data_IF_401682307278
#
_entry.id   IF_401682307278
#
_cell.length_a   1.000
_cell.length_b   1.000
_cell.length_c   1.000
_cell.angle_alpha   90.00
_cell.angle_beta   90.00
_cell.angle_gamma   90.00
#
_symmetry.space_group_name_H-M   'P 1'
#
loop_
_entity.id
_entity.type
_entity.pdbx_description
1 polymer ?
#
# COMPACT_ATOMS: atom_id res chain seq x y z
N UNK A 1 -25.98 -21.23 -11.71
CA UNK A 1 -25.88 -20.04 -12.92
C UNK A 1 -24.23 -20.82 -13.52
N UNK A 2 -24.06 -20.56 -14.88
CA UNK A 2 -22.55 -21.21 -15.02
C UNK A 2 -21.26 -20.11 -14.61
N UNK A 3 -20.43 -20.29 -14.09
CA UNK A 3 -19.89 -19.20 -13.91
C UNK A 3 -19.29 -18.15 -15.12
N UNK A 4 -19.45 -17.23 -14.90
CA UNK A 4 -18.55 -15.85 -16.19
C UNK A 4 -17.11 -16.54 -16.08
N UNK A 5 -16.40 -16.28 -17.44
CA UNK A 5 -15.18 -16.21 -17.42
C UNK A 5 -14.65 -14.67 -17.76
N UNK A 6 -13.60 -14.94 -17.67
CA UNK A 6 -12.70 -13.01 -16.93
C UNK A 6 -13.35 -12.34 -18.69
N UNK A 7 -12.99 -12.88 -20.07
CA UNK A 7 -13.67 -11.75 -20.64
C UNK A 7 -15.18 -11.48 -20.55
N UNK A 8 -16.13 -12.52 -20.53
CA UNK A 8 -17.24 -12.11 -20.29
C UNK A 8 -17.61 -11.05 -19.07
N UNK A 9 -16.35 -11.24 -17.95
CA UNK A 9 -16.76 -9.66 -16.61
C UNK A 9 -16.34 -8.73 -17.38
N UNK A 10 -15.01 -8.99 -17.97
CA UNK A 10 -14.52 -7.54 -18.66
C UNK A 10 -15.49 -7.17 -19.51
N UNK A 11 -15.93 -7.46 -20.70
CA UNK A 11 -17.53 -7.14 -21.34
C UNK A 11 -18.30 -6.70 -20.66
N UNK A 12 -18.92 -7.57 -19.43
CA UNK A 12 -20.30 -6.79 -19.08
C UNK A 12 -19.58 -5.75 -17.79
N UNK A 13 -18.47 -5.53 -17.25
CA UNK A 13 -18.28 -4.28 -16.46
C UNK A 13 -17.52 -3.13 -17.21
N UNK A 14 -17.43 -3.45 -18.79
CA UNK A 14 -16.51 -2.59 -19.84
C UNK A 14 -17.15 -0.66 -19.26
N UNK A 15 -18.87 -0.84 -19.01
CA UNK A 15 -19.59 0.35 -18.71
C UNK A 15 -19.02 0.93 -17.57
N UNK A 16 -18.88 0.17 -16.75
CA UNK A 16 -18.37 0.66 -15.39
C UNK A 16 -17.29 0.85 -15.19
N UNK A 17 -16.42 0.44 -15.83
CA UNK A 17 -15.38 1.11 -15.65
C UNK A 17 -14.61 2.54 -17.05
N UNK A 18 -15.65 2.70 -17.62
CA UNK A 18 -15.89 4.29 -18.46
C UNK A 18 -16.38 4.99 -17.43
N UNK A 19 -17.41 4.36 -16.80
CA UNK A 19 -17.75 5.34 -15.77
C UNK A 19 -16.29 5.72 -14.48
N UNK A 20 -15.93 4.84 -14.15
CA UNK A 20 -15.11 5.17 -12.91
C UNK A 20 -13.83 5.86 -13.59
N UNK A 21 -13.28 5.36 -14.71
CA UNK A 21 -11.95 6.11 -15.41
C UNK A 21 -12.93 7.80 -15.90
N UNK A 22 -13.99 8.07 -16.09
CA UNK A 22 -14.25 9.49 -16.03
C UNK A 22 -14.38 10.32 -14.98
N UNK A 23 -14.96 9.53 -13.60
CA UNK A 23 -15.07 10.00 -12.25
C UNK A 23 -13.29 9.81 -11.75
N UNK A 24 -12.17 8.67 -12.15
CA UNK A 24 -11.44 9.87 -11.71
C UNK A 24 -10.85 10.58 -12.47
N UNK A 25 -10.87 11.17 -13.72
CA UNK A 25 -10.09 11.99 -14.64
C UNK A 25 -10.53 13.00 -14.42
N UNK A 26 -12.06 12.97 -13.55
CA UNK A 26 -12.42 15.11 -13.12
C UNK A 26 -11.77 15.15 -11.90
N UNK A 27 -11.84 14.50 -10.62
CA UNK A 27 -11.24 14.35 -9.30
C UNK A 27 -9.43 14.29 -9.32
N UNK A 28 -8.97 13.37 -10.27
CA UNK A 28 -7.39 13.35 -10.39
C UNK A 28 -6.67 15.04 -10.64
N UNK A 29 -5.53 15.38 -9.79
CA UNK A 29 -5.01 16.24 -9.53
C UNK A 29 -3.85 16.18 -10.70
N UNK A 30 -2.88 17.00 -11.64
CA UNK A 30 -1.72 17.08 -12.32
C UNK A 30 -1.08 17.95 -11.41
N UNK A 31 0.08 17.21 -11.03
CA UNK A 31 1.25 17.05 -10.22
C UNK A 31 2.75 16.31 -10.64
N UNK A 32 3.88 17.05 -10.55
CA UNK A 32 4.59 16.81 -10.92
C UNK A 32 5.89 16.70 -9.69
N UNK A 33 6.71 15.42 -9.50
CA UNK A 33 7.53 15.13 -8.34
C UNK A 33 8.31 16.60 -8.02
N UNK A 34 9.02 16.78 -9.18
CA UNK A 34 9.95 18.21 -8.98
C UNK A 34 9.50 18.64 -7.72
N UNK A 35 7.84 19.54 -7.87
CA UNK A 35 7.62 20.23 -6.97
C UNK A 35 7.58 20.18 -5.39
N UNK A 36 7.85 18.07 -5.41
CA UNK A 36 7.59 17.94 -4.12
C UNK A 36 8.74 17.63 -3.53
N UNK A 37 9.86 17.96 -4.01
CA UNK A 37 11.50 17.41 -4.08
C UNK A 37 12.18 18.99 -3.75
N UNK A 38 12.49 19.14 -2.27
CA UNK A 38 13.47 20.27 -1.54
C UNK A 38 14.75 20.53 -2.78
N UNK A 39 15.33 20.17 -3.73
CA UNK A 39 16.21 20.74 -4.37
C UNK A 39 17.64 21.18 -4.47
N UNK A 40 17.40 22.32 -3.45
CA UNK A 40 17.96 23.13 -2.94
C UNK A 40 18.92 23.00 -1.49
N UNK A 41 17.96 21.48 -0.85
CA UNK A 41 19.34 21.05 0.26
C UNK A 41 19.99 19.99 -0.44
N UNK A 42 20.23 19.84 -1.74
CA UNK A 42 21.19 18.74 -2.78
C UNK A 42 22.27 18.79 -2.49
N UNK A 43 23.41 18.43 -2.27
CA UNK A 43 24.76 18.42 -2.89
C UNK A 43 25.34 17.36 -3.49
N UNK A 44 26.34 17.44 -4.52
CA UNK A 44 27.20 16.41 -5.07
C UNK A 44 27.51 15.58 -4.29
N UNK A 45 27.72 14.08 -4.72
CA UNK A 45 28.01 13.11 -4.05
C UNK A 45 29.83 13.31 -4.95
N UNK A 46 30.39 12.46 -4.50
CA UNK A 46 32.00 12.27 -4.59
C UNK A 46 32.66 12.15 -5.78
N UNK A 47 31.31 11.19 -7.05
CA UNK A 47 32.02 11.49 -8.33
C UNK A 47 31.42 12.63 -9.07
N UNK A 48 31.12 13.85 -8.61
CA UNK A 48 31.07 15.16 -9.06
C UNK A 48 31.70 15.78 -8.17
N UNK A 49 32.44 15.97 -7.17
CA UNK A 49 33.36 16.48 -6.85
C UNK A 49 32.72 17.23 -4.96
N UNK A 50 31.51 16.51 -5.10
CA UNK A 50 31.26 16.44 -3.63
C UNK A 50 31.59 15.51 -2.51
N UNK A 51 30.84 14.75 -1.30
CA UNK A 51 31.47 14.09 -0.75
C UNK A 51 30.07 13.32 -0.50
N UNK A 52 30.44 11.90 -0.25
CA UNK A 52 29.80 10.68 -0.11
C UNK A 52 28.77 10.92 1.15
N UNK A 53 27.97 10.00 1.36
CA UNK A 53 26.59 9.85 2.35
C UNK A 53 27.48 9.13 3.73
N UNK A 54 27.26 10.00 4.96
CA UNK A 54 27.70 10.05 6.54
C UNK A 54 26.22 9.63 7.01
N UNK A 55 26.43 8.92 7.99
CA UNK A 55 25.17 8.57 9.00
C UNK A 55 24.68 9.91 9.23
N UNK A 56 25.35 10.55 9.89
CA UNK A 56 25.14 11.96 9.98
C UNK A 56 24.30 13.19 9.51
N UNK A 57 24.38 12.91 8.26
CA UNK A 57 23.80 13.79 7.46
C UNK A 57 22.45 13.38 7.08
N UNK A 58 21.31 12.43 7.81
CA UNK A 58 20.20 11.92 7.72
C UNK A 58 19.77 12.98 9.19
N UNK A 59 18.61 13.35 8.97
CA UNK A 59 17.69 14.12 9.92
C UNK A 59 16.37 13.53 9.84
N UNK A 60 15.92 12.20 9.02
CA UNK A 60 15.11 11.37 9.61
C UNK A 60 15.58 10.36 10.95
N UNK A 61 14.42 10.29 11.42
CA UNK A 61 14.13 8.94 12.54
C UNK A 61 14.50 7.74 11.73
N UNK A 62 15.08 6.94 12.69
CA UNK A 62 15.33 5.50 12.33
C UNK A 62 13.52 4.94 11.60
N UNK A 63 12.90 5.41 12.62
CA UNK A 63 10.91 5.34 12.04
C UNK A 63 10.37 5.85 10.76
N UNK A 64 11.35 6.60 10.58
CA UNK A 64 10.99 7.55 9.41
C UNK A 64 11.56 7.39 8.36
N UNK A 65 13.12 6.90 8.41
CA UNK A 65 13.59 5.92 7.41
C UNK A 65 13.15 5.40 7.03
N UNK A 66 12.58 4.32 7.59
CA UNK A 66 12.24 2.10 7.51
C UNK A 66 10.92 2.49 6.74
N UNK A 67 10.30 3.62 7.11
CA UNK A 67 8.98 3.50 6.12
C UNK A 67 8.91 4.30 5.64
N UNK A 68 10.02 4.98 5.04
CA UNK A 68 10.12 5.77 3.88
C UNK A 68 10.54 5.26 2.86
N UNK A 69 11.56 4.33 3.08
CA UNK A 69 12.35 3.20 2.55
C UNK A 69 11.07 1.92 2.04
N UNK A 70 10.37 1.16 2.86
CA UNK A 70 9.30 0.40 2.82
C UNK A 70 8.19 0.62 1.79
N UNK A 71 7.78 2.50 2.06
CA UNK A 71 7.23 3.05 0.69
C UNK A 71 7.63 2.95 -0.70
N UNK A 72 9.03 3.49 -0.60
CA UNK A 72 9.58 3.37 -2.35
C UNK A 72 9.34 1.73 -2.44
N UNK A 73 9.97 0.58 -1.80
CA UNK A 73 10.50 -0.59 -2.30
C UNK A 73 9.09 -1.15 -2.96
N UNK A 74 7.69 -0.55 -2.23
CA UNK A 74 6.25 -0.89 -2.32
C UNK A 74 5.92 -0.12 -4.15
N UNK A 75 6.25 0.82 -3.73
CA UNK A 75 6.15 1.45 -5.21
C UNK A 75 6.78 1.12 -6.09
N UNK A 76 8.60 1.00 -6.48
CA UNK A 76 9.07 0.36 -7.18
C UNK A 76 8.75 -1.10 -7.56
N UNK A 77 8.13 -1.56 -6.96
CA UNK A 77 7.21 -2.75 -7.66
C UNK A 77 6.83 -3.04 -8.97
N UNK A 78 5.94 -1.50 -9.38
CA UNK A 78 5.30 -1.39 -10.35
C UNK A 78 5.14 -2.15 -11.67
N UNK A 79 6.67 -2.74 -12.29
CA UNK A 79 6.89 -3.38 -13.12
C UNK A 79 6.18 -4.84 -12.91
N UNK A 80 6.05 -5.11 -11.76
CA UNK A 80 5.37 -6.35 -11.23
C UNK A 80 3.59 -6.16 -11.27
N UNK A 81 3.68 -5.09 -10.68
CA UNK A 81 1.68 -4.90 -10.93
C UNK A 81 1.05 -4.59 -12.23
N UNK A 82 1.92 -3.55 -12.78
CA UNK A 82 1.33 -3.89 -14.60
C UNK A 82 1.38 -5.06 -15.37
N UNK A 83 2.09 -5.73 -14.97
CA UNK A 83 2.61 -7.06 -15.53
C UNK A 83 1.33 -7.57 -14.88
N UNK A 84 1.04 -7.68 -13.93
CA UNK A 84 -0.51 -8.63 -13.46
C UNK A 84 -1.73 -7.95 -14.27
N UNK A 85 -1.79 -6.91 -13.88
CA UNK A 85 -2.83 -6.13 -13.93
C UNK A 85 -2.99 -6.01 -15.71
N UNK A 86 -2.26 -5.81 -16.54
CA UNK A 86 -2.02 -6.12 -18.10
C UNK A 86 -2.19 -7.31 -18.94
N UNK A 87 -2.13 -8.28 -17.52
CA UNK A 87 -2.36 -9.68 -18.61
C UNK A 87 -4.19 -10.22 -17.84
N UNK A 88 -4.44 -9.66 -16.79
CA UNK A 88 -5.95 -10.11 -16.60
C UNK A 88 -7.10 -8.81 -17.03
N UNK A 89 -6.53 -7.50 -17.28
CA UNK A 89 -7.45 -7.20 -17.84
C UNK A 89 -7.66 -6.77 -19.68
N UNK A 90 -8.35 -6.16 -20.05
CA UNK A 90 -7.86 -5.99 -21.65
C UNK A 90 -7.21 -4.57 -22.29
N UNK A 91 -6.43 -4.64 -22.87
CA UNK A 91 -6.01 -3.57 -23.41
C UNK A 91 -6.33 -2.30 -24.38
N UNK A 92 -7.51 -2.82 -24.18
CA UNK A 92 -8.67 -1.80 -25.20
C UNK A 92 -9.67 -0.93 -23.90
N UNK A 93 -10.32 0.03 -25.07
CA UNK A 93 -11.54 0.50 -24.10
C UNK A 93 -10.78 1.23 -22.85
N UNK A 94 -12.07 1.64 -21.87
CA UNK A 94 -11.53 2.01 -20.90
C UNK A 94 -10.62 1.12 -20.08
N UNK A 95 -10.49 -0.12 -20.19
CA UNK A 95 -9.49 -1.04 -19.04
C UNK A 95 -8.06 -0.70 -19.74
N UNK A 96 -7.89 -0.41 -21.25
CA UNK A 96 -6.48 -0.36 -21.43
C UNK A 96 -6.39 1.06 -21.08
N UNK A 97 -7.27 2.42 -21.29
CA UNK A 97 -6.69 3.80 -20.93
C UNK A 97 -6.35 3.29 -19.65
N UNK A 98 -7.13 2.89 -17.97
CA UNK A 98 -7.23 2.70 -17.11
C UNK A 98 -5.62 2.55 -16.71
N UNK A 99 -5.34 0.86 -17.38
CA UNK A 99 -3.76 -0.04 -17.43
C UNK A 99 -3.10 0.79 -17.42
N UNK A 100 -2.68 1.98 -18.68
CA UNK A 100 -1.81 2.65 -18.78
C UNK A 100 -1.92 3.88 -17.71
N UNK A 101 -3.40 5.24 -17.77
CA UNK A 101 -3.13 5.73 -16.72
C UNK A 101 -3.15 5.55 -15.36
N UNK A 102 -3.33 4.62 -14.84
CA UNK A 102 -2.78 4.28 -13.33
C UNK A 102 -0.99 3.66 -12.92
N UNK A 103 -0.57 3.54 -14.23
CA UNK A 103 0.77 3.14 -14.46
C UNK A 103 1.21 4.24 -14.05
N UNK A 104 1.13 4.77 -15.54
CA UNK A 104 1.76 6.67 -15.58
C UNK A 104 1.79 7.25 -13.94
N UNK A 105 0.81 7.22 -13.25
CA UNK A 105 0.74 7.96 -12.12
C UNK A 105 1.25 6.95 -10.93
N UNK A 106 1.54 6.00 -10.84
CA UNK A 106 2.00 5.36 -9.90
C UNK A 106 3.85 5.46 -9.88
N UNK A 107 4.14 5.18 -11.44
CA UNK A 107 5.36 5.65 -11.54
C UNK A 107 5.89 6.81 -11.19
N UNK A 108 4.90 8.18 -10.90
CA UNK A 108 5.57 9.29 -9.74
C UNK A 108 5.91 9.04 -8.72
N UNK A 109 5.13 8.14 -8.20
CA UNK A 109 5.03 7.53 -6.50
C UNK A 109 6.62 7.37 -6.31
N UNK A 110 7.21 6.52 -7.12
CA UNK A 110 8.52 6.09 -6.41
C UNK A 110 9.85 7.25 -7.10
N UNK A 111 9.05 7.46 -8.00
CA UNK A 111 10.57 8.45 -8.15
C UNK A 111 10.07 9.77 -7.41
N UNK A 112 9.17 10.87 -6.76
CA UNK A 112 9.26 11.27 -5.94
C UNK A 112 9.95 10.90 -4.39
N UNK A 113 9.46 10.08 -4.07
CA UNK A 113 9.91 9.50 -2.65
C UNK A 113 11.86 9.44 -2.77
N UNK A 114 12.12 8.51 -3.96
CA UNK A 114 13.57 8.12 -4.42
C UNK A 114 14.47 9.20 -4.44
N UNK A 115 13.68 10.31 -5.17
CA UNK A 115 14.67 11.80 -4.83
C UNK A 115 14.45 12.59 -4.13
N UNK A 116 13.30 12.43 -3.01
CA UNK A 116 13.44 12.79 -1.77
C UNK A 116 14.50 12.64 -1.20
N UNK A 117 14.66 11.50 -0.84
CA UNK A 117 15.42 10.24 0.26
C UNK A 117 16.79 11.11 -0.57
N UNK A 118 17.18 11.23 -1.80
CA UNK A 118 18.24 11.14 -2.30
C UNK A 118 19.00 12.60 -2.54
N UNK A 119 17.88 13.71 -2.49
CA UNK A 119 18.54 14.80 -2.34
C UNK A 119 18.27 15.44 -0.64
N UNK A 120 17.60 14.76 -0.04
CA UNK A 120 18.12 15.28 1.45
C UNK A 120 18.77 14.62 2.55
N UNK A 121 19.29 13.65 1.44
CA UNK A 121 20.58 12.60 2.08
C UNK A 121 19.82 11.79 3.04
N UNK A 122 18.57 11.82 2.97
CA UNK A 122 17.62 11.00 4.40
C UNK A 122 18.49 9.47 4.47
N UNK A 123 18.61 9.01 3.51
CA UNK A 123 19.69 7.52 3.43
C UNK A 123 20.79 7.21 2.69
N UNK A 124 21.86 5.96 2.65
CA UNK A 124 22.43 6.09 2.37
C UNK A 124 22.16 5.30 0.51
N UNK A 125 21.93 6.46 -0.37
CA UNK A 125 21.86 6.10 -1.96
C UNK A 125 22.52 4.90 -2.61
N UNK A 126 23.97 4.10 -2.12
CA UNK A 126 24.33 2.91 -2.68
C UNK A 126 23.27 1.61 -1.65
N UNK A 127 22.72 1.92 -0.12
CA UNK A 127 22.29 0.97 0.29
C UNK A 127 20.72 0.90 -0.49
N UNK A 128 20.36 1.84 -0.72
CA UNK A 128 18.97 2.30 -1.55
C UNK A 128 19.36 1.61 -2.73
N UNK A 129 19.74 1.81 -3.45
CA UNK A 129 19.70 1.63 -4.54
C UNK A 129 19.79 -0.38 -5.02
N UNK A 130 20.53 -0.75 -4.36
CA UNK A 130 21.18 -2.37 -3.50
C UNK A 130 19.77 -2.99 -3.44
N UNK A 131 18.88 -2.28 -2.37
CA UNK A 131 17.75 -2.66 -2.03
C UNK A 131 16.42 -2.40 -3.08
N UNK A 132 16.83 -1.83 -3.62
CA UNK A 132 15.70 -1.06 -5.13
C UNK A 132 15.91 -2.30 -6.16
N UNK A 133 17.39 -2.91 -6.47
CA UNK A 133 17.44 -2.89 -7.44
C UNK A 133 17.06 -4.86 -6.91
N UNK A 134 17.59 -5.53 -5.91
CA UNK A 134 16.78 -6.72 -5.34
C UNK A 134 15.40 -6.57 -5.48
N UNK A 135 15.11 -5.59 -4.79
CA UNK A 135 13.04 -5.98 -5.11
C UNK A 135 12.51 -5.88 -6.15
N UNK A 136 13.45 -5.19 -7.23
CA UNK A 136 12.84 -5.52 -8.54
C UNK A 136 13.31 -6.39 -9.34
N UNK A 137 14.62 -6.58 -8.89
CA UNK A 137 14.82 -8.68 -9.77
C UNK A 137 13.98 -9.75 -8.75
N UNK A 138 13.59 -9.18 -7.77
CA UNK A 138 12.83 -10.26 -6.98
C UNK A 138 11.48 -10.48 -7.59
N UNK A 139 10.97 -9.38 -8.13
CA UNK A 139 9.47 -8.84 -8.24
C UNK A 139 8.30 -9.31 -7.38
N UNK A 140 7.01 -9.21 -7.46
CA UNK A 140 6.12 -9.79 -6.74
C UNK A 140 5.01 -10.48 -7.77
N UNK A 141 4.55 -11.46 -7.35
CA UNK A 141 3.54 -12.55 -7.90
C UNK A 141 2.71 -12.48 -6.52
N UNK A 142 1.69 -12.06 -6.79
CA UNK A 142 0.77 -12.45 -5.55
C UNK A 142 -0.38 -13.58 -6.02
N UNK A 143 0.13 -14.21 -7.15
CA UNK A 143 -1.03 -15.18 -7.38
C UNK A 143 -2.36 -14.79 -8.31
N UNK A 144 -2.73 -13.67 -8.68
CA UNK A 144 -3.52 -13.07 -8.95
C UNK A 144 -3.92 -13.67 -10.45
N UNK A 145 -4.57 -14.85 -11.02
CA UNK A 145 -4.62 -15.37 -12.02
C UNK A 145 -6.01 -15.20 -12.76
N UNK A 146 -6.60 -14.12 -12.17
CA UNK A 146 -8.12 -14.02 -13.10
C UNK A 146 -8.30 -12.23 -12.83
N UNK A 147 -9.20 -11.62 -13.11
CA UNK A 147 -9.67 -10.32 -13.39
C UNK A 147 -10.14 -9.76 -11.82
N UNK A 148 -11.21 -10.82 -11.38
CA UNK A 148 -12.03 -10.66 -9.86
C UNK A 148 -11.17 -10.75 -8.91
N UNK A 149 -9.66 -11.88 -8.90
CA UNK A 149 -8.27 -11.58 -8.38
C UNK A 149 -7.46 -10.35 -7.83
N UNK A 150 -7.25 -10.08 -9.47
CA UNK A 150 -6.37 -8.36 -9.37
C UNK A 150 -6.90 -7.60 -8.98
N UNK A 151 -8.41 -7.62 -9.70
CA UNK A 151 -9.45 -6.28 -8.65
C UNK A 151 -9.62 -6.20 -7.28
N UNK A 152 -9.65 -7.54 -6.70
CA UNK A 152 -10.10 -7.74 -5.46
C UNK A 152 -8.52 -7.26 -4.48
N UNK A 153 -7.63 -7.68 -5.06
CA UNK A 153 -5.85 -7.35 -4.78
C UNK A 153 -5.88 -5.87 -4.24
N UNK A 154 -5.94 -5.53 -5.32
CA UNK A 154 -5.51 -3.99 -5.81
C UNK A 154 -6.50 -2.95 -4.63
N UNK A 155 -7.66 -3.22 -4.99
CA UNK A 155 -8.70 -2.57 -4.16
C UNK A 155 -8.12 -2.43 -2.47
N UNK A 156 -7.60 -3.40 -1.91
CA UNK A 156 -7.29 -3.31 -0.84
C UNK A 156 -5.83 -3.44 -0.63
N UNK A 157 -5.10 -3.30 -1.48
CA UNK A 157 -3.84 -3.22 -1.47
C UNK A 157 -3.74 -0.90 -1.74
N UNK A 158 -4.14 -0.65 -2.74
CA UNK A 158 -3.97 0.62 -2.45
C UNK A 158 -4.51 1.67 -1.61
N UNK A 159 -5.58 0.93 -0.82
CA UNK A 159 -5.95 1.26 0.61
C UNK A 159 -5.17 1.25 1.40
N UNK A 160 -4.14 0.31 1.63
CA UNK A 160 -3.60 -0.09 2.42
C UNK A 160 -1.84 0.86 2.28
N UNK A 161 -1.77 1.02 1.00
CA UNK A 161 -0.52 2.05 0.60
C UNK A 161 -0.83 3.57 0.99
N UNK A 162 -2.27 4.31 0.98
CA UNK A 162 -2.72 5.29 1.31
C UNK A 162 -2.87 5.24 2.94
N UNK A 163 -2.49 4.56 3.66
CA UNK A 163 -2.92 4.35 4.89
C UNK A 163 -1.55 4.49 5.37
N UNK A 164 -0.49 3.51 4.58
CA UNK A 164 0.91 3.55 4.99
C UNK A 164 1.44 5.32 4.65
N UNK A 165 1.23 5.75 3.59
CA UNK A 165 1.77 6.93 3.38
C UNK A 165 1.67 7.99 4.23
N UNK A 166 -0.15 8.22 4.56
CA UNK A 166 -0.19 9.00 5.46
C UNK A 166 0.05 9.56 6.72
N UNK A 167 0.52 8.01 7.67
CA UNK A 167 0.96 7.67 8.69
C UNK A 167 2.57 7.70 8.88
N UNK A 168 3.26 7.15 7.35
CA UNK A 168 4.48 7.89 7.63
C UNK A 168 4.70 9.50 7.86
N UNK A 169 4.20 10.15 7.06
CA UNK A 169 4.21 11.53 7.17
C UNK A 169 3.48 11.90 8.63
N UNK A 170 3.30 11.56 9.49
CA UNK A 170 2.74 11.92 10.63
C UNK A 170 4.31 11.74 11.33
N UNK A 171 5.05 11.15 10.94
CA UNK A 171 6.27 10.33 11.86
C UNK A 171 7.74 10.76 11.19
N UNK A 172 8.08 11.67 10.00
CA UNK A 172 8.86 12.06 9.14
C UNK A 172 9.61 13.77 10.01
N UNK A 173 8.65 14.07 10.62
CA UNK A 173 8.91 15.42 10.80
C UNK A 173 9.49 16.94 10.12
N UNK A 174 9.08 16.29 8.75
CA UNK A 174 9.43 17.37 7.80
C UNK A 174 8.24 17.62 6.93
N UNK A 175 7.79 18.72 6.92
CA UNK A 175 6.69 19.57 5.84
C UNK A 175 6.80 19.31 4.76
N UNK A 176 7.81 19.31 3.76
CA UNK A 176 8.04 18.31 2.63
C UNK A 176 7.19 17.25 2.50
N UNK A 177 8.09 15.84 3.73
CA UNK A 177 7.81 14.79 2.82
C UNK A 177 6.45 14.65 3.27
N UNK A 178 5.54 15.75 4.74
CA UNK A 178 3.96 15.38 4.89
C UNK A 178 3.22 15.74 3.43
N UNK A 179 3.71 17.05 2.87
CA UNK A 179 2.71 17.54 1.92
C UNK A 179 3.19 16.26 0.56
N UNK A 180 4.50 15.99 0.49
CA UNK A 180 4.74 14.65 -0.77
C UNK A 180 4.05 13.57 -0.42
N UNK A 181 4.19 13.04 0.84
CA UNK A 181 3.23 12.04 1.27
C UNK A 181 1.60 12.05 1.39
N UNK A 182 0.87 13.24 1.58
CA UNK A 182 -0.20 13.36 1.54
C UNK A 182 -0.53 14.02 -0.13
N UNK A 183 -0.04 13.97 -1.19
CA UNK A 183 0.14 14.06 -2.64
C UNK A 183 -0.53 12.19 -2.56
N UNK A 184 0.90 11.93 -2.31
CA UNK A 184 0.84 10.23 -2.63
C UNK A 184 -0.58 9.20 -2.54
N UNK A 185 -0.82 9.50 -1.18
CA UNK A 185 -2.11 9.31 -0.56
C UNK A 185 -3.49 9.19 -1.14
N UNK A 186 -3.10 10.61 -1.90
CA UNK A 186 -4.24 11.36 -2.45
C UNK A 186 -4.42 10.88 -3.71
N UNK A 187 -3.91 10.31 -4.67
CA UNK A 187 -3.58 9.27 -5.36
C UNK A 187 -4.27 8.08 -5.00
N UNK A 188 -3.36 7.34 -4.38
CA UNK A 188 -3.88 6.12 -3.64
C UNK A 188 -5.43 5.96 -3.45
N UNK A 189 -6.22 6.93 -2.72
CA UNK A 189 -7.07 7.05 -2.76
C UNK A 189 -8.19 7.38 -3.72
N UNK A 190 -8.11 7.51 -5.07
CA UNK A 190 -8.50 7.92 -6.22
C UNK A 190 -8.67 6.24 -7.40
N UNK A 191 -7.10 5.72 -7.38
CA UNK A 191 -7.13 4.18 -7.55
C UNK A 191 -7.85 3.56 -6.74
N UNK A 192 -7.53 3.18 -5.49
CA UNK A 192 -8.83 2.68 -4.78
C UNK A 192 -10.20 2.47 -5.07
N UNK A 193 -10.91 3.74 -5.22
CA UNK A 193 -11.78 3.97 -6.04
C UNK A 193 -12.02 3.34 -7.25
N UNK A 194 -11.74 3.32 -7.94
CA UNK A 194 -11.85 2.68 -9.30
C UNK A 194 -11.93 1.08 -8.79
N UNK A 195 -10.86 0.56 -8.45
CA UNK A 195 -10.87 -0.93 -8.01
C UNK A 195 -12.01 -1.33 -7.23
N UNK A 196 -12.98 -0.71 -6.00
CA UNK A 196 -13.46 -0.52 -5.57
C UNK A 196 -14.54 -0.78 -5.84
N UNK A 197 -15.02 -0.16 -6.73
CA UNK A 197 -16.10 0.48 -7.12
C UNK A 197 -16.43 -0.35 -8.76
N UNK A 198 -15.26 -0.71 -9.56
CA UNK A 198 -15.47 -2.55 -10.35
C UNK A 198 -15.97 -3.35 -9.49
N UNK A 199 -15.22 -3.68 -8.40
CA UNK A 199 -16.01 -4.82 -7.64
C UNK A 199 -16.82 -4.84 -7.30
N UNK A 200 -17.37 -3.61 -6.55
CA UNK A 200 -18.76 -3.60 -6.45
C UNK A 200 -20.08 -3.90 -7.30
N UNK A 201 -19.46 -3.46 -8.67
CA UNK A 201 -20.60 -4.10 -9.60
C UNK A 201 -20.29 -5.51 -9.82
N UNK A 202 -18.85 -6.07 -10.05
CA UNK A 202 -18.81 -7.19 -10.32
C UNK A 202 -19.63 -8.26 -9.14
N UNK A 203 -20.06 -7.69 -7.84
CA UNK A 203 -20.21 -8.43 -6.59
C UNK A 203 -22.43 -8.48 -6.76
N UNK A 204 -22.48 -7.35 -7.73
CA UNK A 204 -24.09 -7.38 -8.11
C UNK A 204 -23.76 -8.63 -8.83
N UNK A 205 -22.74 -8.69 -10.40
CA UNK A 205 -23.06 -9.31 -11.51
C UNK A 205 -22.92 -10.70 -11.23
N UNK A 206 -21.90 -10.87 -10.40
CA UNK A 206 -21.19 -12.33 -10.30
C UNK A 206 -21.20 -12.78 -8.73
N UNK A 207 -22.27 -12.34 -7.57
CA UNK A 207 -22.00 -12.88 -6.62
C UNK A 207 -20.89 -13.55 -6.13
N UNK A 208 -21.01 -14.59 -6.55
CA UNK A 208 -20.29 -16.01 -6.36
C UNK A 208 -18.73 -15.70 -6.14
N UNK A 209 -18.69 -15.37 -7.53
CA UNK A 209 -17.44 -15.44 -8.02
C UNK A 209 -16.22 -13.94 -7.35
N UNK A 210 -17.17 -13.03 -7.51
CA UNK A 210 -16.76 -11.85 -7.03
C UNK A 210 -16.19 -12.10 -4.94
N UNK A 211 -16.93 -12.56 -4.49
CA UNK A 211 -17.07 -12.88 -2.84
C UNK A 211 -16.04 -14.09 -3.13
N UNK A 212 -15.86 -15.33 -3.63
CA UNK A 212 -14.91 -15.97 -3.56
C UNK A 212 -13.42 -15.57 -3.61
N UNK A 213 -13.57 -14.71 -4.75
CA UNK A 213 -12.01 -13.71 -5.33
C UNK A 213 -12.00 -12.99 -3.79
N UNK A 214 -12.69 -11.87 -3.46
CA UNK A 214 -12.70 -11.23 -2.00
C UNK A 214 -12.21 -12.20 -0.87
N UNK A 215 -12.40 -13.08 -0.37
CA UNK A 215 -12.62 -14.02 0.64
C UNK A 215 -11.19 -14.65 -0.17
N UNK A 216 -10.82 -14.99 -0.92
CA UNK A 216 -9.60 -15.49 -1.24
C UNK A 216 -8.29 -14.41 -1.02
N UNK A 217 -8.56 -13.25 -1.36
CA UNK A 217 -7.52 -12.27 -1.42
C UNK A 217 -7.29 -12.03 0.34
N UNK A 218 -8.47 -12.08 0.49
CA UNK A 218 -8.25 -11.48 2.66
C UNK A 218 -7.39 -12.14 3.17
N UNK A 219 -7.68 -13.55 2.63
CA UNK A 219 -7.72 -14.74 3.64
C UNK A 219 -5.74 -14.93 3.62
N UNK A 220 -5.21 -14.33 2.14
CA UNK A 220 -3.88 -14.19 1.63
C UNK A 220 -3.08 -13.23 1.53
N UNK A 221 -3.45 -11.99 2.11
CA UNK A 221 -3.27 -10.80 1.56
C UNK A 221 -1.70 -10.54 2.09
N UNK A 222 -0.94 -10.13 1.51
CA UNK A 222 0.45 -9.83 2.01
C UNK A 222 0.80 -8.40 0.93
N UNK A 223 1.33 -7.46 1.77
CA UNK A 223 2.07 -6.69 0.83
C UNK A 223 3.44 -7.07 -0.03
N UNK A 224 3.96 -6.22 -0.66
CA UNK A 224 4.72 -6.46 -1.00
C UNK A 224 6.07 -6.26 -0.22
N UNK A 225 7.63 -7.24 -0.93
CA UNK A 225 8.72 -6.76 0.18
C UNK A 225 8.73 -7.47 1.83
N UNK A 226 8.02 -8.55 1.53
CA UNK A 226 8.27 -9.63 2.58
C UNK A 226 9.78 -10.46 2.16
N UNK A 227 10.37 -10.46 1.07
CA UNK A 227 11.57 -10.68 0.67
C UNK A 227 12.77 -10.11 1.16
N UNK A 228 12.53 -9.26 1.39
CA UNK A 228 13.57 -7.81 1.58
C UNK A 228 14.49 -8.01 2.69
N UNK A 229 15.56 -7.91 3.01
CA UNK A 229 16.55 -8.41 3.95
C UNK A 229 15.97 -6.99 5.13
N UNK A 230 15.45 -7.45 6.27
CA UNK A 230 15.24 -6.68 7.21
C UNK A 230 14.08 -6.21 7.47
N UNK A 231 13.17 -7.02 6.67
CA UNK A 231 11.69 -6.25 6.24
C UNK A 231 10.78 -6.90 7.06
N UNK A 232 10.89 -7.84 8.20
CA UNK A 232 10.47 -7.70 9.34
C UNK A 232 10.81 -7.13 10.74
N UNK A 233 11.91 -7.04 10.68
CA UNK A 233 12.65 -5.88 11.80
C UNK A 233 11.78 -4.66 11.42
N UNK A 234 11.78 -4.17 9.96
CA UNK A 234 11.10 -2.67 9.93
C UNK A 234 9.36 -2.53 10.13
N UNK A 235 9.22 -3.54 9.54
CA UNK A 235 7.38 -3.80 9.68
C UNK A 235 7.05 -3.75 11.38
N UNK A 236 8.00 -4.48 11.91
CA UNK A 236 7.89 -4.65 13.34
C UNK A 236 7.97 -3.19 14.00
N UNK A 237 8.72 -2.00 13.58
CA UNK A 237 9.14 -0.78 14.22
C UNK A 237 8.47 0.06 13.35
N UNK A 238 7.73 0.19 12.67
CA UNK A 238 6.63 0.65 11.69
C UNK A 238 5.43 0.47 12.22
N UNK A 239 5.23 -0.59 13.44
CA UNK A 239 4.02 -1.48 13.54
C UNK A 239 4.18 -0.54 15.13
N UNK A 240 4.87 -0.62 16.00
CA UNK A 240 5.45 0.05 17.01
C UNK A 240 5.38 1.63 17.08
N UNK A 241 4.87 2.10 16.28
CA UNK A 241 4.72 4.00 15.58
C UNK A 241 3.63 3.94 15.22
N UNK A 242 2.68 3.06 15.29
CA UNK A 242 0.97 3.33 14.93
C UNK A 242 1.28 3.49 13.02
N UNK A 243 2.04 3.13 12.01
CA UNK A 243 2.15 3.17 10.93
C UNK A 243 1.70 2.54 9.99
N UNK A 244 1.72 1.13 10.31
CA UNK A 244 0.86 0.04 9.71
C UNK A 244 1.02 -1.05 10.54
N UNK A 245 -0.23 -1.47 11.07
CA UNK A 245 -0.06 -3.18 11.70
C UNK A 245 -1.90 -4.08 11.57
N UNK A 246 -1.78 -4.61 12.14
CA UNK A 246 -3.19 -5.69 11.98
C UNK A 246 -4.54 -4.50 12.47
N UNK A 247 -4.43 -3.78 13.19
CA UNK A 247 -5.43 -2.83 13.88
C UNK A 247 -6.06 -1.98 12.55
N UNK A 248 -5.02 -1.45 12.13
CA UNK A 248 -4.87 -0.49 11.08
C UNK A 248 -5.35 -1.18 9.38
N UNK A 249 -4.86 -2.49 9.17
CA UNK A 249 -5.56 -2.97 8.20
C UNK A 249 -6.84 -3.51 8.31
N UNK A 250 -6.95 -3.58 9.37
CA UNK A 250 -8.42 -3.83 9.95
C UNK A 250 -9.71 -2.83 9.92
N UNK A 251 -9.14 -1.90 10.47
CA UNK A 251 -10.17 -1.45 11.02
C UNK A 251 -10.23 0.11 9.60
N UNK A 252 -8.89 0.41 8.87
CA UNK A 252 -8.60 1.52 8.23
C UNK A 252 -8.93 1.28 6.64
N UNK A 253 -8.75 -0.22 6.90
CA UNK A 253 -8.70 -1.05 5.01
C UNK A 253 -9.53 -1.90 5.02
N UNK A 254 -10.37 -2.85 6.02
CA UNK A 254 -10.77 -4.23 5.44
C UNK A 254 -12.26 -3.48 5.55
N UNK A 255 -12.63 -3.17 6.79
CA UNK A 255 -14.02 -2.40 6.83
C UNK A 255 -14.38 -1.92 6.12
N UNK A 256 -13.68 -0.38 6.29
CA UNK A 256 -14.08 0.62 5.13
C UNK A 256 -14.82 -0.02 3.58
N UNK A 257 -14.11 -0.43 3.12
CA UNK A 257 -14.51 -1.73 1.60
C UNK A 257 -15.65 -2.53 1.99
N UNK A 258 -15.89 -3.24 2.76
CA UNK A 258 -16.90 -4.13 3.18
C UNK A 258 -18.39 -3.47 3.41
N UNK A 259 -18.31 -2.24 4.30
CA UNK A 259 -19.20 -1.68 4.78
C UNK A 259 -19.56 -1.25 3.33
N UNK A 260 -19.14 -0.23 2.77
CA UNK A 260 -19.33 0.37 1.47
C UNK A 260 -19.98 -0.99 0.49
N UNK A 261 -19.84 -1.73 0.53
CA UNK A 261 -20.47 -2.92 0.06
C UNK A 261 -21.95 -3.80 0.42
N UNK A 262 -22.14 -2.77 1.57
CA UNK A 262 -23.28 -3.16 2.54
C UNK A 262 -22.98 -4.54 2.85
N UNK A 263 -21.84 -5.07 2.93
CA UNK A 263 -21.73 -6.92 3.28
C UNK A 263 -22.24 -7.36 4.61
N UNK A 264 -22.13 -6.57 5.40
CA UNK A 264 -22.46 -7.05 7.03
C UNK A 264 -24.36 -6.89 7.02
N UNK A 265 -25.17 -5.95 5.98
CA UNK A 265 -26.63 -6.04 6.02
C UNK A 265 -26.99 -6.78 4.81
N UNK A 266 -25.90 -7.10 3.94
CA UNK A 266 -26.55 -8.00 2.53
C UNK A 266 -27.17 -9.32 2.90
N UNK A 267 -28.88 -9.67 2.93
CA UNK A 267 -29.85 -10.54 3.14
C UNK A 267 -30.23 -10.99 2.39
N UNK A 268 -30.06 -10.34 0.50
CA UNK A 268 -30.26 -10.82 -0.75
C UNK A 268 -29.55 -11.88 -1.41
N UNK A 269 -28.28 -12.27 -1.00
CA UNK A 269 -27.17 -12.74 -1.19
C UNK A 269 -28.14 -14.49 -0.95
N UNK A 270 -28.01 -15.37 -1.69
CA UNK A 270 -28.16 -17.00 -1.57
C UNK A 270 -26.88 -18.33 -1.89
N UNK A 271 -27.53 -19.17 -1.58
CA UNK A 271 -26.37 -20.15 -2.26
C UNK A 271 -25.15 -20.09 -1.43
N UNK A 272 -24.10 -19.97 -2.43
CA UNK A 272 -22.54 -20.12 -2.46
C UNK A 272 -22.42 -18.80 -2.26
N UNK A 273 -23.07 -17.50 -2.59
CA UNK A 273 -22.38 -16.53 -2.51
C UNK A 273 -22.85 -15.60 -1.21
N UNK A 274 -24.05 -16.63 -0.20
CA UNK A 274 -24.29 -16.02 1.07
C UNK A 274 -23.02 -17.11 2.56
N UNK A 275 -22.69 -17.85 1.74
CA UNK A 275 -21.27 -19.11 2.16
C UNK A 275 -20.33 -18.09 2.62
N UNK A 276 -19.57 -17.37 1.42
CA UNK A 276 -18.73 -16.51 0.88
C UNK A 276 -18.99 -15.15 1.86
N UNK A 277 -19.91 -14.46 1.81
CA UNK A 277 -20.42 -13.39 2.49
C UNK A 277 -20.19 -13.50 4.34
N UNK A 278 -20.73 -14.95 4.61
CA UNK A 278 -20.27 -15.31 6.28
C UNK A 278 -19.00 -15.80 6.41
N UNK A 279 -18.34 -16.23 5.72
CA UNK A 279 -16.69 -16.19 5.61
C UNK A 279 -16.13 -15.05 6.01
N UNK A 280 -16.43 -14.37 4.97
CA UNK A 280 -15.84 -12.91 4.90
C UNK A 280 -15.70 -12.15 5.94
N UNK A 281 -17.41 -12.03 6.60
CA UNK A 281 -17.78 -11.32 7.76
C UNK A 281 -17.21 -12.40 9.29
N UNK A 282 -16.86 -13.02 9.37
CA UNK A 282 -16.45 -13.94 10.12
C UNK A 282 -14.81 -13.84 10.25
N UNK A 283 -13.97 -13.69 8.77
CA UNK A 283 -12.69 -13.28 8.88
C UNK A 283 -12.28 -12.29 9.26
N UNK A 284 -12.95 -11.00 9.28
CA UNK A 284 -13.00 -9.54 9.56
C UNK A 284 -13.03 -9.71 11.28
N UNK A 285 -14.10 -10.53 11.54
CA UNK A 285 -13.80 -10.79 13.81
C UNK A 285 -12.63 -11.56 13.67
N UNK A 286 -12.16 -12.60 13.29
CA UNK A 286 -11.02 -12.98 13.59
C UNK A 286 -9.71 -12.04 13.62
N UNK A 287 -9.79 -11.21 12.41
CA UNK A 287 -8.70 -10.48 12.14
C UNK A 287 -8.51 -9.21 13.16
N UNK A 288 -9.70 -8.89 14.02
CA UNK A 288 -10.22 -7.67 15.51
C UNK A 288 -9.29 -8.89 16.61
N UNK A 289 -9.62 -10.05 16.48
CA UNK A 289 -8.81 -11.20 17.55
C UNK A 289 -7.61 -11.02 17.47
N UNK A 290 -7.16 -11.66 16.14
CA UNK A 290 -5.73 -11.58 15.90
C UNK A 290 -5.12 -9.75 16.40
N UNK A 291 -5.72 -8.76 15.93
CA UNK A 291 -5.09 -7.39 16.07
C UNK A 291 -5.30 -6.67 17.47
N UNK A 292 -6.26 -7.03 18.93
CA UNK A 292 -6.14 -7.32 19.67
C UNK A 292 -4.89 -7.81 20.89
N UNK A 293 -4.76 -8.99 20.23
CA UNK A 293 -3.02 -9.86 20.69
C UNK A 293 -2.06 -9.13 20.05
N UNK A 294 -2.19 -8.58 19.17
CA UNK A 294 -1.01 -8.04 18.52
C UNK A 294 -1.08 -6.11 19.07
N UNK A 295 -2.02 -5.86 19.15
CA UNK A 295 -1.73 -4.29 20.54
C UNK A 295 -1.07 -4.70 21.77
N UNK A 296 -1.97 -5.42 22.62
CA UNK A 296 -1.44 -6.50 23.24
C UNK A 296 0.00 -6.43 23.87
N UNK A 297 0.62 -7.09 22.73
CA UNK A 297 1.99 -7.59 22.68
C UNK A 297 2.99 -6.53 22.50
N UNK A 298 2.75 -5.67 21.75
CA UNK A 298 3.43 -4.15 21.12
C UNK A 298 3.66 -3.27 22.58
N UNK A 299 1.96 -3.26 23.12
CA UNK A 299 2.54 -2.38 24.40
C UNK A 299 3.50 -2.54 25.11
N UNK A 300 3.10 -3.90 25.86
CA UNK A 300 3.81 -5.07 26.77
C UNK A 300 5.49 -4.76 26.16
N UNK A 301 5.68 -4.98 24.77
CA UNK A 301 7.22 -4.62 24.43
C UNK A 301 7.62 -3.08 24.90
N UNK A 302 7.08 -1.98 24.37
CA UNK A 302 6.75 -0.54 24.94
C UNK A 302 7.28 -0.21 25.89
N UNK A 303 6.40 -0.91 26.91
CA UNK A 303 6.66 -0.79 27.91
C UNK A 303 7.93 -1.67 28.95
N UNK A 304 8.90 -2.36 28.51
CA UNK A 304 10.23 -3.03 28.48
C UNK A 304 10.70 -2.03 27.62
N UNK A 305 10.38 -1.49 26.95
CA UNK A 305 11.88 -0.72 26.26
C UNK A 305 11.85 0.52 27.34
N UNK A 306 10.28 1.04 27.56
CA UNK A 306 10.70 2.54 28.56
C UNK A 306 11.62 2.12 29.77
N UNK A 307 11.13 0.69 30.06
CA UNK A 307 12.05 0.65 31.82
C UNK A 307 12.94 0.86 31.45
N UNK A 308 13.94 -0.23 30.21
CA UNK A 308 15.38 -0.18 30.15
C UNK A 308 15.80 0.97 29.96
N UNK A 309 14.68 2.12 29.07
CA UNK A 309 15.64 3.30 29.21
C UNK A 309 15.61 4.03 30.43
N UNK A 310 14.59 4.19 31.20
CA UNK A 310 14.94 4.84 32.83
C UNK A 310 15.99 4.26 33.41
N UNK A 311 16.47 2.84 33.75
CA UNK A 311 17.25 2.37 33.83
C UNK A 311 18.62 2.58 33.36
N UNK A 312 18.87 3.03 31.90
CA UNK A 312 20.11 3.22 31.51
C UNK A 312 20.18 5.12 32.33
N UNK A 313 19.18 5.62 32.21
CA UNK A 313 19.59 6.77 32.56
C UNK A 313 19.82 7.13 34.04
N UNK A 314 19.22 6.41 34.80
CA UNK A 314 19.56 6.30 36.55
C UNK A 314 20.78 6.30 36.48
N UNK A 315 21.10 5.02 35.98
CA UNK A 315 22.56 4.35 35.47
C UNK A 315 23.67 5.06 35.49
N UNK A 316 23.43 6.25 34.46
CA UNK A 316 24.55 7.34 33.91
C UNK A 316 24.65 8.44 35.25
N UNK A 317 23.41 8.71 35.60
CA UNK A 317 23.09 9.94 37.23
C UNK A 317 24.10 9.33 38.11
N UNK A 318 24.25 8.34 39.08
CA UNK A 318 25.03 7.81 39.54
C UNK A 318 26.61 7.68 39.65
N UNK A 319 27.18 7.53 38.33
CA UNK A 319 28.92 7.78 37.84
C UNK A 319 29.33 9.34 37.59
#
# INVERSE_FOLDING_TARGET
MTDLTDLELLHELAGTAETEVDRHLRHAVDWHPHDYVPWSRGQDFAALGGRDFEESDSDLSPVARAALVMNLLTEDNLPSYHREIAENFSLDGAWGYWVHRWTAEEARHSIVLRDYLTVTRGVDPVELEDLRMTQMQHGFAPGMNSMLLSVSYVTFQELATRISHRNTAAVCDDPIAERMLGRVAADENLHMLFYRNILSAAIELAPEQALAAVYTVLTNFAMPGSALPHFRRDAVLMAKHGIYDLRQHRDAVVLPVLRTWKLFDRTDLGGEAARMRDLICSFADELDAKAIRFEESRDRALARDAARRERAVAGTAVR
#
